data_IF_061628761082
#
_entry.id   IF_061628761082
#
_cell.length_a   1.000
_cell.length_b   1.000
_cell.length_c   1.000
_cell.angle_alpha   90.00
_cell.angle_beta   90.00
_cell.angle_gamma   90.00
#
_symmetry.space_group_name_H-M   'P 1'
#
loop_
_entity.id
_entity.type
_entity.pdbx_description
1 polymer ?
#
# COMPACT_ATOMS: atom_id res chain seq x y z
N UNK A 1 -6.01 -7.38 0.64
CA UNK A 1 -6.97 -6.43 1.13
C UNK A 1 -6.78 -5.29 2.52
N UNK A 2 -6.07 -4.50 1.71
CA UNK A 2 -5.65 -3.59 2.99
C UNK A 2 -7.15 -2.89 3.31
N UNK A 3 -7.25 -2.22 4.35
CA UNK A 3 -7.76 -1.08 5.24
C UNK A 3 -6.97 -0.05 6.30
N UNK A 4 -8.06 0.52 6.77
CA UNK A 4 -7.40 1.43 7.54
C UNK A 4 -6.55 0.88 8.81
N UNK A 5 -5.21 1.85 8.89
CA UNK A 5 -4.30 1.15 9.81
C UNK A 5 -3.35 -0.03 9.12
N UNK A 6 -3.61 -0.56 8.00
CA UNK A 6 -2.88 -1.94 7.66
C UNK A 6 -1.19 -1.02 7.36
N UNK A 7 -0.45 -2.14 7.54
CA UNK A 7 1.16 -1.92 7.21
C UNK A 7 1.53 -1.98 5.89
N UNK A 8 2.21 -1.45 5.04
CA UNK A 8 2.64 -1.72 4.08
C UNK A 8 4.35 -1.57 3.63
N UNK A 9 4.92 -2.28 3.26
CA UNK A 9 6.71 -1.86 2.83
C UNK A 9 6.27 -0.72 1.59
N UNK A 10 6.94 -0.44 1.90
CA UNK A 10 7.18 0.77 0.40
C UNK A 10 8.20 0.04 -0.91
N UNK A 11 7.12 -0.25 -2.05
CA UNK A 11 8.31 -0.38 -2.84
C UNK A 11 8.96 0.24 -4.34
N UNK A 12 9.41 0.99 -3.96
CA UNK A 12 10.26 1.90 -4.78
C UNK A 12 11.38 2.53 -4.39
N UNK A 13 11.69 3.72 -5.03
CA UNK A 13 12.82 4.54 -4.76
C UNK A 13 12.51 5.72 -4.12
N UNK A 14 11.59 6.19 -3.74
CA UNK A 14 10.98 7.40 -2.77
C UNK A 14 12.22 7.81 -1.57
N UNK A 15 12.65 6.72 -1.11
CA UNK A 15 13.44 6.83 0.31
C UNK A 15 12.03 6.50 1.56
N UNK A 16 10.94 6.40 1.12
CA UNK A 16 10.14 5.74 2.42
C UNK A 16 10.09 4.19 2.62
N UNK A 17 10.03 3.76 3.87
CA UNK A 17 10.76 2.11 3.93
C UNK A 17 8.99 1.30 4.38
N UNK A 18 8.51 2.20 5.20
CA UNK A 18 7.26 1.46 5.49
C UNK A 18 6.16 2.64 5.88
N UNK A 19 4.88 2.38 5.51
CA UNK A 19 3.76 3.11 5.06
C UNK A 19 2.16 2.83 5.90
N UNK A 20 1.30 2.97 6.55
CA UNK A 20 -0.02 2.63 6.71
C UNK A 20 -0.74 3.64 6.06
N UNK A 21 -1.71 2.34 5.92
CA UNK A 21 -3.08 3.15 5.24
C UNK A 21 -3.59 4.01 5.63
N UNK A 22 -4.38 5.03 5.38
CA UNK A 22 -5.05 6.00 6.38
C UNK A 22 -6.18 6.08 5.85
N UNK A 23 -6.35 6.01 4.40
CA UNK A 23 -7.64 5.56 3.71
C UNK A 23 -7.80 5.41 2.30
N UNK A 24 -8.88 4.90 1.79
CA UNK A 24 -9.20 4.64 -0.05
C UNK A 24 -9.64 5.31 -0.66
N UNK A 25 -9.06 6.06 -1.68
CA UNK A 25 -9.35 6.87 -2.55
C UNK A 25 -10.00 6.24 -3.92
N UNK A 26 -11.16 7.30 -4.20
CA UNK A 26 -11.54 7.04 -5.96
C UNK A 26 -12.48 5.85 -5.47
N UNK A 27 -12.71 4.88 -4.72
CA UNK A 27 -13.96 4.08 -4.35
C UNK A 27 -14.72 4.09 -3.24
N UNK A 28 -15.89 3.86 -3.40
CA UNK A 28 -16.64 3.94 -2.08
C UNK A 28 -16.62 2.70 -1.62
N UNK A 29 -15.48 2.00 -0.89
CA UNK A 29 -15.35 1.38 0.07
C UNK A 29 -13.90 1.36 0.72
N UNK A 30 -14.20 0.63 1.84
CA UNK A 30 -13.23 0.91 3.40
C UNK A 30 -11.96 0.00 2.85
N UNK A 31 -11.51 -0.66 1.62
CA UNK A 31 -10.61 -1.89 1.79
C UNK A 31 -10.19 -1.24 0.05
N UNK A 32 -9.01 -1.88 0.21
CA UNK A 32 -7.81 -1.95 -0.95
C UNK A 32 -7.87 -2.60 -1.38
N UNK A 33 -7.44 -3.08 -2.75
CA UNK A 33 -7.18 -4.62 -3.50
C UNK A 33 -5.60 -3.90 -4.72
N UNK A 34 -5.27 -5.01 -4.96
CA UNK A 34 -4.17 -4.36 -6.34
C UNK A 34 -4.89 -3.68 -7.00
N UNK A 35 -3.88 -2.11 -7.75
CA UNK A 35 -4.38 -1.75 -8.35
C UNK A 35 -5.30 -0.16 -7.66
N UNK A 36 -5.65 -0.53 -6.36
CA UNK A 36 -6.35 0.88 -5.79
C UNK A 36 -5.44 1.53 -5.17
N UNK A 37 -5.46 2.72 -5.42
CA UNK A 37 -4.99 4.53 -4.72
C UNK A 37 -5.24 4.38 -3.37
N UNK A 38 -4.21 4.40 -2.69
CA UNK A 38 -4.63 4.74 -1.06
C UNK A 38 -3.77 5.93 -0.39
N UNK A 39 -4.33 6.53 0.37
CA UNK A 39 -3.54 7.96 1.18
C UNK A 39 -2.99 6.79 2.44
N UNK A 40 -1.72 7.05 2.42
CA UNK A 40 -0.88 6.22 3.08
C UNK A 40 0.00 7.74 4.26
N UNK A 41 0.28 6.66 5.60
CA UNK A 41 1.23 7.99 6.36
C UNK A 41 2.73 6.75 6.81
N UNK A 42 3.42 7.90 6.06
CA UNK A 42 5.23 7.59 6.19
C UNK A 42 5.30 7.41 7.59
N UNK A 43 5.49 5.96 8.21
CA UNK A 43 6.15 5.81 9.38
C UNK A 43 7.64 5.65 9.42
N UNK A 44 8.33 5.11 8.11
CA UNK A 44 10.01 5.16 8.63
C UNK A 44 10.48 5.73 7.14
N UNK A 45 10.95 6.10 7.13
CA UNK A 45 12.07 6.76 5.66
C UNK A 45 13.43 6.59 5.96
N UNK A 46 14.47 6.75 4.94
CA UNK A 46 15.91 7.03 4.49
C UNK A 46 16.19 8.62 5.17
N UNK A 47 16.94 9.06 5.28
CA UNK A 47 17.51 10.33 6.08
C UNK A 47 17.22 11.01 4.90
N UNK A 48 17.97 10.70 3.72
CA UNK A 48 18.03 11.60 2.34
C UNK A 48 16.99 11.46 1.24
N UNK A 49 15.81 10.74 1.44
CA UNK A 49 15.03 10.57 0.71
C UNK A 49 14.12 11.34 0.45
N UNK A 50 13.52 11.50 -0.94
CA UNK A 50 12.76 12.59 -1.06
C UNK A 50 11.43 12.20 -0.37
N UNK A 51 10.96 11.39 0.40
CA UNK A 51 9.88 11.21 1.06
C UNK A 51 10.35 11.32 2.52
N UNK A 52 9.76 12.32 3.45
CA UNK A 52 10.14 12.14 4.69
C UNK A 52 9.38 11.06 5.57
N UNK A 53 9.85 10.90 7.22
CA UNK A 53 8.58 10.19 7.83
C UNK A 53 7.90 11.51 8.39
N UNK A 54 6.54 11.27 8.91
CA UNK A 54 5.20 11.64 9.09
C UNK A 54 4.33 12.31 7.47
N UNK A 55 4.61 12.08 6.54
CA UNK A 55 4.56 12.67 5.50
C UNK A 55 3.29 11.84 5.15
N UNK A 56 2.70 12.66 4.13
CA UNK A 56 1.10 11.97 3.77
C UNK A 56 0.91 11.82 2.60
N UNK A 57 1.04 10.88 1.84
CA UNK A 57 1.20 10.21 0.05
C UNK A 57 0.48 9.90 -0.27
N UNK A 58 0.30 9.67 -1.71
CA UNK A 58 -0.96 8.72 -2.07
C UNK A 58 0.08 7.67 -2.80
N UNK A 59 0.05 6.18 -2.78
CA UNK A 59 0.57 5.21 -3.03
C UNK A 59 -0.11 4.41 -3.72
N UNK A 60 0.30 3.43 -4.65
CA UNK A 60 -0.63 2.33 -5.37
C UNK A 60 -0.76 0.98 -5.17
N UNK A 61 -1.18 0.15 -4.69
CA UNK A 61 -0.96 -0.94 -3.86
C UNK A 61 -0.47 -1.60 -5.01
N UNK A 62 0.27 -2.22 -5.05
CA UNK A 62 0.95 -3.44 -6.16
C UNK A 62 1.05 -4.66 -5.75
N UNK A 63 1.58 -5.22 -4.06
CA UNK A 63 0.77 -6.66 -3.71
C UNK A 63 0.21 -6.81 -2.15
N UNK A 64 -0.78 -7.83 -2.39
CA UNK A 64 -0.80 -7.93 -0.96
C UNK A 64 -1.32 -9.42 -0.43
N UNK A 65 -0.94 -9.69 0.81
CA UNK A 65 -0.87 -10.83 1.50
C UNK A 65 -2.34 -11.27 0.92
N UNK A 66 -2.96 -10.82 1.11
CA UNK A 66 -4.60 -11.56 0.37
C UNK A 66 -4.58 -11.86 -0.76
N UNK A 67 -4.76 -12.84 -0.86
CA UNK A 67 -5.23 -13.95 -2.21
C UNK A 67 -6.37 -13.04 -2.85
N UNK A 68 -5.67 -12.96 -4.48
CA UNK A 68 -6.34 -12.05 -5.65
C UNK A 68 -6.33 -13.71 -6.57
N UNK A 69 -8.03 -13.67 -6.31
CA UNK A 69 -8.68 -14.57 -7.50
C UNK A 69 -8.55 -13.67 -8.86
N UNK A 70 -8.02 -14.65 -10.00
CA UNK A 70 -7.95 -13.96 -11.57
C UNK A 70 -9.57 -14.46 -12.17
N UNK A 71 -9.51 -14.04 -13.24
CA UNK A 71 -11.01 -14.52 -13.85
C UNK A 71 -10.42 -15.58 -14.78
N UNK A 72 -8.96 -16.45 -14.83
CA UNK A 72 -8.53 -17.36 -15.55
C UNK A 72 -9.51 -18.80 -14.32
N UNK A 73 -9.66 -18.19 -12.85
CA UNK A 73 -9.98 -19.24 -11.91
C UNK A 73 -8.91 -19.56 -11.09
N UNK A 74 -7.32 -18.84 -11.28
CA UNK A 74 -6.13 -18.99 -10.62
C UNK A 74 -6.56 -18.12 -9.29
N UNK A 75 -5.65 -18.35 -8.44
CA UNK A 75 -4.76 -17.13 -7.79
C UNK A 75 -3.75 -17.05 -6.78
N UNK A 76 -3.36 -15.68 -7.14
CA UNK A 76 -2.09 -14.92 -7.02
C UNK A 76 -2.22 -14.85 -5.07
N UNK A 77 -0.75 -14.66 -4.45
CA UNK A 77 -1.07 -14.56 -3.42
C UNK A 77 0.56 -13.83 -2.77
N UNK A 78 0.68 -12.94 -2.19
CA UNK A 78 1.99 -12.11 -2.13
C UNK A 78 2.42 -12.75 -0.63
N UNK A 79 3.76 -12.43 0.01
CA UNK A 79 4.34 -13.03 1.04
C UNK A 79 3.76 -11.23 1.98
N UNK A 80 4.23 -10.19 1.23
CA UNK A 80 4.31 -9.42 1.82
C UNK A 80 2.87 -8.31 1.21
N UNK A 81 2.62 -7.10 1.94
CA UNK A 81 1.91 -5.83 1.49
C UNK A 81 2.86 -5.05 1.02
N UNK A 82 2.36 -4.19 -0.07
CA UNK A 82 3.53 -3.30 -0.69
C UNK A 82 2.21 -2.25 -1.57
#
# INVERSE_FOLDING_TARGET
>A
MLQLRSRLDVADNSGAKKAWAIGVLGIRKDTASVGDVIKAHVREAVPDGNVKKGEVVNAVVVRTKSPIRRADGSVLRFDSNA
#
